data_IF_124088806845
#
_entry.id   IF_124088806845
#
_cell.length_a   1.000
_cell.length_b   1.000
_cell.length_c   1.000
_cell.angle_alpha   90.00
_cell.angle_beta   90.00
_cell.angle_gamma   90.00
#
_symmetry.space_group_name_H-M   'P 1'
#
loop_
_entity.id
_entity.type
_entity.pdbx_description
1 polymer ?
#
# COMPACT_ATOMS: atom_id res chain seq x y z
N UNK A 1 7.84 -17.39 6.58
CA UNK A 1 7.08 -15.94 7.21
C UNK A 1 5.89 -16.90 6.95
N UNK A 2 4.99 -17.49 7.94
CA UNK A 2 3.94 -18.11 7.98
C UNK A 2 2.85 -16.56 8.04
N UNK A 3 1.50 -16.91 7.17
CA UNK A 3 0.45 -15.67 7.55
C UNK A 3 -0.90 -16.23 7.13
N UNK A 4 -1.97 -16.15 7.63
CA UNK A 4 -2.75 -16.55 7.54
C UNK A 4 -4.17 -15.61 6.22
N UNK A 5 -3.57 -14.12 6.29
CA UNK A 5 -4.56 -13.26 5.26
C UNK A 5 -2.97 -12.20 4.54
N UNK A 6 -3.13 -11.96 3.87
CA UNK A 6 -2.40 -10.77 3.02
C UNK A 6 -3.24 -10.38 2.01
N UNK A 7 -2.55 -8.51 1.83
CA UNK A 7 -3.18 -7.76 1.00
C UNK A 7 -2.35 -7.11 0.35
N UNK A 8 -2.36 -6.22 -0.40
CA UNK A 8 -1.64 -5.54 -1.23
C UNK A 8 -2.20 -4.09 -1.67
N UNK A 9 -1.39 -2.98 -1.86
CA UNK A 9 -1.67 -1.76 -2.15
C UNK A 9 -0.46 -1.47 -3.52
N UNK A 10 -0.95 -1.38 -4.62
CA UNK A 10 0.18 -0.70 -5.07
C UNK A 10 -0.08 0.84 -6.11
N UNK A 11 0.73 1.16 -6.33
CA UNK A 11 0.46 2.76 -7.03
C UNK A 11 2.25 3.65 -7.86
N UNK A 12 1.82 4.22 -8.41
CA UNK A 12 2.69 4.96 -9.04
C UNK A 12 2.17 6.36 -9.67
N UNK A 13 3.20 6.97 -9.42
CA UNK A 13 3.71 8.79 -10.15
C UNK A 13 3.25 9.52 -8.98
N UNK A 14 2.97 9.04 -7.94
CA UNK A 14 3.26 9.89 -6.76
C UNK A 14 3.90 10.42 -5.96
N UNK A 15 4.53 11.67 -5.85
CA UNK A 15 5.66 11.95 -5.73
C UNK A 15 6.36 12.30 -3.86
N UNK A 16 5.11 12.08 -3.13
CA UNK A 16 5.10 12.51 -1.80
C UNK A 16 4.46 11.26 -1.27
N UNK A 17 4.55 10.33 0.19
CA UNK A 17 3.65 9.72 0.63
C UNK A 17 1.96 10.17 1.33
N UNK A 18 2.11 11.76 1.26
CA UNK A 18 1.28 12.02 1.32
C UNK A 18 -0.12 11.91 0.20
N UNK A 19 -0.03 12.02 -0.78
CA UNK A 19 -0.19 11.71 -2.11
C UNK A 19 -0.56 10.61 -2.32
N UNK A 20 0.40 9.68 -2.11
CA UNK A 20 -0.13 7.84 -2.23
C UNK A 20 -0.79 7.75 -1.39
N UNK A 21 -0.73 8.29 -0.03
CA UNK A 21 -2.16 7.96 0.99
C UNK A 21 -3.59 8.11 0.45
N UNK A 22 -3.45 9.36 0.00
CA UNK A 22 -4.68 10.34 -0.12
C UNK A 22 -5.32 9.66 -1.37
N UNK A 23 -4.66 8.89 -2.39
CA UNK A 23 -4.75 8.30 -3.49
C UNK A 23 -5.72 6.88 -3.10
N UNK A 24 -4.76 6.28 -2.31
CA UNK A 24 -5.21 4.97 -1.41
C UNK A 24 -6.54 4.87 -0.89
N UNK A 25 -6.80 6.14 -0.01
CA UNK A 25 -7.67 6.35 0.99
C UNK A 25 -8.99 6.78 0.53
N UNK A 26 -8.91 7.10 -1.36
CA UNK A 26 -10.09 7.57 -2.09
C UNK A 26 -10.64 6.49 -2.80
N UNK A 27 -9.99 5.22 -2.96
CA UNK A 27 -10.21 3.98 -3.87
C UNK A 27 -10.74 2.86 -2.91
N UNK A 28 -12.10 2.72 -2.50
CA UNK A 28 -12.56 1.67 -1.91
C UNK A 28 -12.09 0.21 -1.61
N UNK A 29 -11.60 -0.05 -2.64
CA UNK A 29 -10.56 -1.08 -2.38
C UNK A 29 -9.47 -1.13 -1.32
N UNK A 30 -8.32 -0.07 -2.07
CA UNK A 30 -7.45 0.07 -1.57
C UNK A 30 -7.71 0.66 0.26
N UNK A 31 -8.45 1.23 0.32
CA UNK A 31 -8.82 1.60 1.75
C UNK A 31 -9.14 0.46 2.41
N UNK A 32 -10.00 -0.55 1.99
CA UNK A 32 -10.36 -1.50 2.64
C UNK A 32 -9.04 -2.41 3.11
N UNK A 33 -8.02 -2.40 2.36
CA UNK A 33 -6.86 -2.68 3.15
C UNK A 33 -6.20 -2.18 4.59
N UNK A 34 -6.11 -1.20 3.63
CA UNK A 34 -5.21 -0.25 5.09
C UNK A 34 -6.50 -0.26 6.19
N UNK A 35 -7.57 -0.22 6.30
CA UNK A 35 -8.69 -0.06 7.10
C UNK A 35 -9.06 -1.33 8.17
N UNK A 36 -8.28 -2.75 7.52
CA UNK A 36 -8.72 -4.07 7.19
C UNK A 36 -8.19 -4.33 9.28
N UNK A 37 -9.19 -4.71 10.00
CA UNK A 37 -8.86 -4.80 11.56
C UNK A 37 -7.57 -6.24 11.47
N UNK A 38 -7.58 -6.87 10.56
CA UNK A 38 -7.60 -8.52 11.10
C UNK A 38 -6.22 -8.18 10.35
N UNK A 39 -5.21 -7.40 10.10
CA UNK A 39 -3.90 -7.33 9.58
C UNK A 39 -3.13 -6.83 10.52
N UNK A 40 -1.94 -7.48 11.00
CA UNK A 40 -1.77 -6.91 12.09
C UNK A 40 0.24 -6.39 11.61
N UNK A 41 0.50 -7.01 10.64
CA UNK A 41 2.09 -6.27 10.24
C UNK A 41 1.90 -5.51 8.59
N UNK A 42 2.35 -4.59 8.23
CA UNK A 42 2.94 -3.94 6.81
C UNK A 42 4.35 -3.59 6.91
N UNK A 43 4.40 -3.95 5.66
CA UNK A 43 5.67 -3.74 4.59
C UNK A 43 5.56 -2.96 3.82
N UNK A 44 6.44 -1.71 3.38
CA UNK A 44 5.92 -0.63 2.62
C UNK A 44 7.46 -0.88 1.76
N UNK A 45 7.08 -0.45 0.28
CA UNK A 45 7.95 -0.20 -0.77
C UNK A 45 7.71 1.12 -1.51
N UNK A 46 8.95 1.47 -1.56
CA UNK A 46 9.04 2.43 -2.62
C UNK A 46 10.39 2.47 -3.41
N UNK A 47 9.85 2.57 -4.86
CA UNK A 47 11.06 2.69 -5.96
C UNK A 47 11.02 4.02 -6.93
N UNK A 48 12.16 4.31 -7.47
CA UNK A 48 12.11 5.40 -8.74
C UNK A 48 12.56 4.22 -9.73
N UNK A 49 11.81 4.39 -10.99
CA UNK A 49 12.69 3.81 -12.39
C UNK A 49 11.70 4.53 -13.51
N UNK A 50 12.82 5.35 -14.10
CA UNK A 50 12.82 5.99 -15.34
C UNK A 50 12.01 7.01 -15.07
N UNK A 51 12.20 7.42 -13.46
CA UNK A 51 11.75 9.35 -13.29
C UNK A 51 10.70 8.91 -12.49
N UNK A 52 9.72 7.80 -12.56
CA UNK A 52 8.60 7.60 -12.11
C UNK A 52 8.56 7.05 -10.73
N UNK A 53 7.71 7.62 -9.40
CA UNK A 53 7.64 6.73 -8.30
C UNK A 53 7.08 5.38 -8.03
N UNK A 54 7.54 4.50 -7.44
CA UNK A 54 6.80 2.72 -6.93
C UNK A 54 6.36 2.99 -6.32
N UNK A 55 5.53 2.73 -5.36
CA UNK A 55 5.25 2.65 -4.52
C UNK A 55 3.41 0.91 -3.79
N UNK A 56 4.42 0.75 -2.83
CA UNK A 56 3.49 -0.48 -2.26
C UNK A 56 3.12 -0.83 -0.54
N UNK A 57 2.49 -1.58 -0.52
CA UNK A 57 2.39 -1.71 0.87
C UNK A 57 1.81 -3.34 1.15
N UNK A 58 2.43 -4.09 1.87
CA UNK A 58 2.06 -5.53 1.36
C UNK A 58 1.37 -5.58 3.47
N UNK A 59 0.21 -5.97 3.47
CA UNK A 59 -0.40 -6.14 4.80
C UNK A 59 -0.42 -8.00 5.21
N UNK A 60 -0.04 -8.30 6.07
CA UNK A 60 -0.72 -9.76 6.59
C UNK A 60 -0.65 -9.62 7.77
N UNK A 61 -1.46 -10.57 8.05
CA UNK A 61 -1.77 -11.33 9.54
C UNK A 61 -0.98 -12.38 9.78
#
# INVERSE_FOLDING_TARGET
VSYRRAGENIAYGQRTPQAVMTDWMNSSGHRANILNSNYTTIGIGYTVINGTPYWSQFFIQ
#
